data_IF_224538936497
#
_entry.id   IF_224538936497
#
_cell.length_a   1.000
_cell.length_b   1.000
_cell.length_c   1.000
_cell.angle_alpha   90.00
_cell.angle_beta   90.00
_cell.angle_gamma   90.00
#
_symmetry.space_group_name_H-M   'P 1'
#
loop_
_entity.id
_entity.type
_entity.pdbx_description
1 polymer ?
#
# COMPACT_ATOMS: atom_id res chain seq x y z
N UNK A 1 -12.12 1.29 10.93
CA UNK A 1 -11.43 2.05 9.68
C UNK A 1 -12.51 1.72 8.34
N UNK A 2 -13.31 2.35 7.61
CA UNK A 2 -13.76 1.67 6.46
C UNK A 2 -12.95 2.02 5.57
N UNK A 3 -13.66 1.22 4.50
CA UNK A 3 -13.20 1.20 2.93
C UNK A 3 -12.92 2.71 2.42
N UNK A 4 -14.04 3.42 2.53
CA UNK A 4 -13.61 4.75 2.15
C UNK A 4 -12.55 5.64 2.63
N UNK A 5 -12.17 5.27 3.71
CA UNK A 5 -10.98 5.96 4.49
C UNK A 5 -9.81 5.34 3.86
N UNK A 6 -9.74 4.20 3.54
CA UNK A 6 -8.88 3.56 3.26
C UNK A 6 -8.21 3.87 1.97
N UNK A 7 -9.48 3.98 1.20
CA UNK A 7 -9.24 4.27 -0.26
C UNK A 7 -8.61 5.98 -0.40
N UNK A 8 -9.46 6.52 0.00
CA UNK A 8 -8.84 8.01 0.22
C UNK A 8 -7.12 8.34 0.47
N UNK A 9 -6.58 7.39 1.51
CA UNK A 9 -5.63 7.05 2.30
C UNK A 9 -4.48 6.90 0.99
N UNK A 10 -5.42 6.37 0.05
CA UNK A 10 -4.64 5.47 -0.60
C UNK A 10 -4.05 6.37 -1.99
N UNK A 11 -5.18 7.12 -2.26
CA UNK A 11 -5.44 8.42 -3.06
C UNK A 11 -4.63 9.58 -2.91
N UNK A 12 -4.34 9.74 -1.69
CA UNK A 12 -3.63 10.89 -1.02
C UNK A 12 -2.20 10.29 -1.47
N UNK A 13 -1.75 9.22 -1.34
CA UNK A 13 -0.17 8.91 -1.15
C UNK A 13 0.14 8.34 -2.28
N UNK A 14 -1.02 8.03 -2.85
CA UNK A 14 -0.37 8.29 -4.85
C UNK A 14 -0.26 9.50 -5.37
N UNK A 15 -1.37 10.67 -5.10
CA UNK A 15 -1.56 11.86 -5.98
C UNK A 15 -0.09 12.37 -5.49
N UNK A 16 0.31 12.41 -4.71
CA UNK A 16 2.02 12.87 -4.18
C UNK A 16 3.07 12.40 -5.03
N UNK A 17 2.89 11.37 -5.89
CA UNK A 17 4.07 10.92 -6.15
C UNK A 17 4.01 11.36 -7.72
N UNK A 18 5.33 11.90 -8.51
CA UNK A 18 4.95 12.60 -9.41
C UNK A 18 5.29 11.38 -10.73
N UNK A 19 5.53 10.08 -10.47
CA UNK A 19 5.24 9.31 -11.75
C UNK A 19 4.71 7.81 -11.84
N UNK A 20 3.47 7.85 -11.73
CA UNK A 20 2.41 6.70 -11.29
C UNK A 20 2.93 5.22 -12.35
N UNK A 21 3.72 5.54 -13.42
CA UNK A 21 4.32 4.06 -13.99
C UNK A 21 5.82 3.33 -12.91
N UNK A 22 6.13 4.49 -12.54
CA UNK A 22 7.15 4.21 -11.40
C UNK A 22 6.71 3.28 -9.84
N UNK A 23 5.58 3.91 -9.66
CA UNK A 23 4.72 3.08 -8.29
C UNK A 23 4.07 2.08 -8.68
N UNK A 24 3.49 1.46 -10.14
CA UNK A 24 3.29 0.12 -10.75
C UNK A 24 4.39 -0.23 -10.82
N UNK A 25 5.88 -0.23 -10.66
CA UNK A 25 6.66 -0.99 -10.67
C UNK A 25 7.05 -1.16 -9.65
N UNK A 26 7.14 -0.18 -8.22
CA UNK A 26 7.20 -0.53 -7.19
C UNK A 26 6.17 -1.56 -6.67
N UNK A 27 4.68 -1.13 -6.51
CA UNK A 27 3.93 -2.37 -6.40
C UNK A 27 3.99 -3.93 -7.05
N UNK A 28 4.94 -3.92 -8.49
CA UNK A 28 4.99 -5.03 -8.86
C UNK A 28 6.14 -5.72 -8.29
N UNK A 29 6.99 -5.11 -7.68
CA UNK A 29 8.40 -5.51 -6.74
C UNK A 29 7.90 -5.72 -5.13
N UNK A 30 6.53 -5.40 -4.89
CA UNK A 30 6.30 -5.57 -3.37
C UNK A 30 7.44 -4.16 -2.77
N UNK A 31 7.68 -3.43 -3.75
CA UNK A 31 9.13 -2.42 -2.50
C UNK A 31 8.16 -1.02 -1.86
N UNK A 32 8.45 -0.97 -1.22
CA UNK A 32 8.01 0.40 -0.60
C UNK A 32 8.80 1.45 -1.06
N UNK A 33 7.97 2.77 -0.87
CA UNK A 33 8.42 3.96 -1.23
C UNK A 33 8.15 5.06 -0.42
N UNK A 34 8.88 6.24 -0.39
CA UNK A 34 8.66 7.68 0.42
C UNK A 34 9.09 8.52 -0.63
N UNK A 35 8.22 9.91 -0.72
CA UNK A 35 8.44 10.64 -1.17
C UNK A 35 9.01 11.92 -0.59
N UNK A 36 10.67 11.85 -0.16
CA UNK A 36 11.27 12.94 0.36
C UNK A 36 11.03 14.42 0.58
N UNK A 37 10.19 14.82 -0.08
CA UNK A 37 9.61 16.19 -0.36
C UNK A 37 8.39 16.51 0.78
N UNK A 38 7.57 15.52 1.25
CA UNK A 38 6.46 15.15 2.19
C UNK A 38 5.86 14.37 2.69
N UNK A 39 7.24 13.36 3.22
CA UNK A 39 7.19 12.29 3.86
C UNK A 39 5.88 11.11 3.78
N UNK A 40 5.37 11.31 2.39
CA UNK A 40 4.56 10.51 1.86
C UNK A 40 4.71 9.16 0.85
N UNK A 41 3.83 8.23 1.41
CA UNK A 41 4.82 7.25 1.12
C UNK A 41 3.56 5.44 1.25
N UNK A 42 4.21 4.39 0.93
CA UNK A 42 3.70 3.01 1.17
C UNK A 42 5.08 2.26 1.96
N UNK A 43 4.99 1.78 2.85
CA UNK A 43 5.56 0.70 3.07
C UNK A 43 4.82 -0.89 2.91
N UNK A 44 5.63 -2.08 2.62
CA UNK A 44 5.45 -2.93 2.37
C UNK A 44 6.38 -4.20 3.01
N UNK A 45 5.44 -5.42 3.54
CA UNK A 45 5.66 -5.91 4.99
C UNK A 45 7.23 -6.89 4.79
N UNK A 46 7.31 -7.19 3.24
CA UNK A 46 8.57 -7.47 2.57
C UNK A 46 9.79 -6.89 2.65
N UNK A 47 9.44 -5.32 2.60
CA UNK A 47 10.33 -4.72 2.11
C UNK A 47 11.19 -3.96 3.63
N UNK A 48 10.51 -3.93 4.67
CA UNK A 48 11.05 -3.76 5.76
C UNK A 48 12.51 -4.36 6.31
N UNK A 49 13.23 -3.51 6.69
CA UNK A 49 14.45 -3.89 7.74
C UNK A 49 14.63 -4.12 8.77
N UNK A 50 15.70 -4.65 9.26
CA UNK A 50 15.74 -4.97 10.91
C UNK A 50 15.43 -4.17 11.66
N UNK A 51 15.96 -2.41 11.28
CA UNK A 51 16.46 -1.23 12.45
C UNK A 51 14.30 -1.13 12.16
N UNK A 52 13.80 -0.48 11.61
CA UNK A 52 12.44 -0.58 11.36
C UNK A 52 11.53 -1.67 12.54
N UNK A 53 11.63 -2.79 11.70
CA UNK A 53 11.24 -3.82 12.84
C UNK A 53 11.55 -3.54 14.44
N UNK A 54 12.52 -3.73 14.63
CA UNK A 54 13.17 -4.30 15.95
C UNK A 54 13.18 -2.74 16.63
N UNK A 55 13.54 -1.49 16.29
CA UNK A 55 13.41 -0.31 16.86
C UNK A 55 12.54 0.62 16.71
N UNK A 56 12.08 1.08 15.44
CA UNK A 56 10.87 1.54 15.00
C UNK A 56 9.52 0.96 15.67
N UNK A 57 9.44 -0.56 15.56
CA UNK A 57 8.41 -1.55 16.48
C UNK A 57 7.35 -1.37 15.13
N UNK A 58 7.84 -1.31 13.92
CA UNK A 58 6.60 -1.34 12.20
C UNK A 58 6.25 -2.81 12.18
N UNK A 59 4.94 -3.20 12.32
CA UNK A 59 4.44 -4.26 12.26
C UNK A 59 3.30 -4.70 10.69
N UNK A 60 3.95 -4.74 10.38
CA UNK A 60 2.70 -4.51 8.70
C UNK A 60 2.26 -6.42 8.54
N UNK A 61 0.53 -6.58 8.79
CA UNK A 61 0.47 -8.17 8.39
C UNK A 61 0.59 -8.68 6.35
N UNK A 62 0.89 -9.65 6.92
CA UNK A 62 0.80 -10.40 5.72
C UNK A 62 -1.00 -9.94 5.27
N UNK A 63 -0.48 -9.50 3.47
CA UNK A 63 -1.62 -9.02 2.99
C UNK A 63 -2.09 -7.56 3.03
N UNK A 64 -0.92 -6.81 4.05
CA UNK A 64 -1.32 -5.32 4.26
C UNK A 64 -0.15 -4.37 3.89
N UNK A 65 -0.50 -3.52 3.40
CA UNK A 65 0.72 -2.22 3.21
C UNK A 65 0.21 -1.18 4.70
N UNK A 66 1.87 -0.68 4.79
CA UNK A 66 1.34 0.80 5.71
C UNK A 66 1.39 2.00 4.82
N UNK A 67 0.09 2.85 4.20
CA UNK A 67 0.47 3.83 3.65
C UNK A 67 0.21 5.01 5.21
N UNK A 68 1.41 5.83 4.47
CA UNK A 68 1.56 6.95 5.13
C UNK A 68 1.85 8.64 4.63
N UNK A 69 1.00 9.00 5.27
CA UNK A 69 1.03 10.54 4.57
C UNK A 69 1.36 11.85 6.02
N UNK A 70 2.58 12.15 5.83
CA UNK A 70 3.42 13.30 6.84
C UNK A 70 3.86 15.00 5.98
N UNK A 71 2.48 15.00 5.44
CA UNK A 71 2.28 16.58 4.80
C UNK A 71 2.63 17.61 5.93
N UNK A 72 3.33 18.80 6.11
CA UNK A 72 3.64 20.22 6.73
C UNK A 72 2.12 20.69 6.52
N UNK A 73 1.01 20.09 5.47
CA UNK A 73 0.25 20.73 5.41
C UNK A 73 -0.98 19.98 5.97
N UNK A 74 -1.01 18.90 6.72
CA UNK A 74 -2.01 18.70 7.02
C UNK A 74 -1.88 19.09 8.94
N UNK A 75 -2.99 19.67 9.38
CA UNK A 75 -3.09 20.15 10.68
C UNK A 75 -2.92 19.45 11.87
N UNK A 76 -2.71 17.88 11.61
CA UNK A 76 -2.83 17.04 12.60
C UNK A 76 -1.60 16.31 13.01
N UNK A 77 -0.59 16.56 11.69
CA UNK A 77 0.95 16.07 11.49
C UNK A 77 1.06 15.21 10.94
N UNK A 78 0.44 14.47 9.83
CA UNK A 78 -0.43 13.35 9.24
C UNK A 78 -0.78 12.19 10.01
N UNK A 79 -0.57 10.69 9.19
CA UNK A 79 -1.43 9.79 9.53
C UNK A 79 -0.75 8.59 9.32
N UNK A 80 -0.59 7.42 9.47
CA UNK A 80 -0.58 6.19 9.27
C UNK A 80 -1.71 5.15 9.03
N UNK A 81 -1.09 4.28 8.15
CA UNK A 81 -2.81 3.17 7.62
C UNK A 81 -2.61 2.15 7.67
N UNK A 82 -2.93 0.97 8.16
CA UNK A 82 -2.78 -0.66 7.61
C UNK A 82 -3.97 -0.41 6.52
N UNK A 83 -3.36 -0.73 5.43
CA UNK A 83 -4.60 -0.99 4.26
C UNK A 83 -4.31 -2.64 3.64
N UNK A 84 -5.50 -3.17 3.24
CA UNK A 84 -5.38 -4.48 2.77
C UNK A 84 -4.61 -4.21 1.01
N UNK A 85 -3.92 -4.70 1.05
CA UNK A 85 -2.73 -4.56 -0.26
C UNK A 85 -3.73 -4.43 -1.42
N UNK A 86 -4.84 -5.45 -2.01
CA UNK A 86 -5.51 -5.15 -2.83
C UNK A 86 -6.60 -4.15 -3.12
N UNK A 87 -6.88 -3.17 -1.72
CA UNK A 87 -7.21 -1.93 -1.84
C UNK A 87 -6.28 -1.25 -2.57
N UNK A 88 -4.85 -0.90 -1.70
CA UNK A 88 -4.06 0.05 -2.94
C UNK A 88 -3.82 -0.62 -3.90
N UNK A 89 -3.64 -1.52 -4.18
CA UNK A 89 -3.50 -1.96 -5.96
C UNK A 89 -4.78 -1.38 -6.75
N UNK A 90 -6.12 -1.84 -6.36
CA UNK A 90 -7.30 -1.45 -6.84
C UNK A 90 -7.78 0.27 -7.40
N UNK A 91 -6.38 0.89 -5.94
CA UNK A 91 -6.63 2.42 -6.34
C UNK A 91 -5.87 3.04 -7.01
N UNK A 92 -4.20 2.29 -6.89
CA UNK A 92 -3.01 2.43 -8.08
C UNK A 92 -3.84 2.38 -9.46
N UNK A 93 -4.62 1.07 -9.83
CA UNK A 93 -4.91 1.01 -11.02
C UNK A 93 -5.60 2.02 -11.70
N UNK A 94 -6.62 2.49 -11.08
CA UNK A 94 -7.72 3.55 -11.24
C UNK A 94 -6.87 4.68 -11.48
N UNK A 95 -6.15 5.47 -10.28
CA UNK A 95 -5.55 6.62 -10.90
C UNK A 95 -4.05 6.28 -12.29
N UNK A 96 -3.59 5.08 -12.87
CA UNK A 96 -2.88 4.48 -14.02
C UNK A 96 -3.99 4.60 -15.04
N UNK A 97 -5.26 4.05 -15.03
CA UNK A 97 -6.17 4.20 -15.98
C UNK A 97 -6.59 5.44 -16.18
N UNK A 98 -7.10 6.62 -15.08
CA UNK A 98 -7.42 7.90 -15.17
C UNK A 98 -6.34 8.85 -16.13
N UNK A 99 -5.39 8.40 -16.11
CA UNK A 99 -3.80 8.89 -16.53
C UNK A 99 -3.21 8.57 -18.09
N UNK A 100 -4.25 7.47 -18.80
CA UNK A 100 -4.03 6.80 -20.12
C UNK A 100 -2.61 5.92 -19.87
N UNK A 101 -2.23 5.14 -18.51
CA UNK A 101 -1.69 4.17 -18.44
C UNK A 101 -2.38 2.72 -18.41
N UNK A 102 -2.73 2.41 -19.51
CA UNK A 102 -3.94 1.48 -19.43
C UNK A 102 -3.01 -0.16 -19.29
N UNK A 103 -1.80 -0.31 -20.04
CA UNK A 103 -1.14 -1.51 -19.49
C UNK A 103 -0.84 -1.97 -18.13
N UNK A 104 0.08 -0.60 -17.59
CA UNK A 104 0.33 -0.76 -16.74
C UNK A 104 -1.16 -0.86 -15.31
N UNK A 105 -1.91 -0.37 -15.80
CA UNK A 105 -3.68 -0.26 -14.88
C UNK A 105 -3.93 -2.02 -15.52
N UNK A 106 -4.21 -2.38 -16.18
CA UNK A 106 -3.96 -3.73 -15.81
C UNK A 106 -3.15 -4.62 -15.42
N UNK A 107 -2.14 -4.75 -15.57
CA UNK A 107 -1.25 -5.44 -15.12
C UNK A 107 -1.12 -5.12 -12.82
N UNK A 108 -1.60 -4.10 -12.93
CA UNK A 108 -1.47 -3.50 -11.13
C UNK A 108 -3.24 -4.47 -11.19
N UNK A 109 -3.95 -4.16 -11.89
CA UNK A 109 -5.42 -5.41 -11.30
C UNK A 109 -5.23 -6.48 -11.06
N UNK A 110 -4.45 -6.63 -12.08
CA UNK A 110 -4.03 -8.64 -11.72
C UNK A 110 -3.17 -8.73 -10.66
N UNK A 111 -2.41 -7.87 -10.04
CA UNK A 111 -1.51 -7.67 -8.58
C UNK A 111 -3.03 -7.43 -7.54
N UNK A 112 -3.90 -6.76 -7.59
CA UNK A 112 -4.82 -6.63 -6.69
C UNK A 112 -5.76 -8.09 -6.77
N UNK A 113 -6.22 -8.40 -7.84
CA UNK A 113 -6.98 -10.26 -7.54
C UNK A 113 -5.92 -10.88 -6.76
N UNK A 114 -4.92 -11.11 -6.91
CA UNK A 114 -3.73 -12.05 -6.81
C UNK A 114 -3.76 -11.84 -4.63
N UNK A 115 -3.44 -10.08 -4.67
CA UNK A 115 -3.41 -10.05 -3.37
C UNK A 115 -4.42 -10.14 -2.15
N UNK A 116 -5.80 -9.98 -3.06
CA UNK A 116 -7.01 -10.46 -2.33
C UNK A 116 -7.19 -11.97 -2.33
N UNK A 117 -6.76 -12.75 -2.93
CA UNK A 117 -6.78 -14.33 -2.77
C UNK A 117 -5.48 -14.69 -1.59
N UNK A 118 -4.40 -13.80 -1.33
CA UNK A 118 -3.74 -14.27 -0.84
C UNK A 118 -3.81 -13.65 0.53
N UNK A 119 -4.83 -13.20 0.89
CA UNK A 119 -5.42 -12.46 2.09
C UNK A 119 -6.64 -13.32 2.33
N UNK A 120 -7.05 -14.24 1.49
CA UNK A 120 -8.12 -15.18 1.75
C UNK A 120 -7.67 -16.08 2.05
N UNK A 121 -6.64 -16.67 1.55
CA UNK A 121 -5.91 -17.71 1.91
C UNK A 121 -5.70 -17.97 3.48
N UNK A 122 -5.46 -16.66 4.14
CA UNK A 122 -4.48 -16.59 5.48
C UNK A 122 -6.08 -16.60 6.17
N UNK A 123 -7.03 -17.19 6.30
CA UNK A 123 -8.28 -16.94 6.94
C UNK A 123 -7.76 -17.49 8.28
N UNK A 124 -7.75 -17.26 9.57
CA UNK A 124 -7.84 -17.78 10.73
C UNK A 124 -8.01 -19.05 11.06
N UNK A 125 -9.36 -19.42 9.98
CA UNK A 125 -9.52 -21.44 9.94
C UNK A 125 -8.30 -22.19 10.58
N UNK A 126 -6.99 -21.40 9.91
CA UNK A 126 -6.17 -22.55 9.70
C UNK A 126 -4.75 -22.07 10.51
N UNK A 127 -4.85 -21.16 11.01
CA UNK A 127 -4.01 -20.88 12.01
C UNK A 127 -4.21 -22.14 13.32
N UNK A 128 -5.64 -22.44 13.57
CA UNK A 128 -6.25 -23.03 14.78
C UNK A 128 -6.15 -24.52 14.48
N UNK A 129 -5.17 -25.00 13.67
CA UNK A 129 -4.65 -26.43 13.50
C UNK A 129 -3.38 -26.78 13.57
N UNK A 130 -3.03 -25.76 14.04
CA UNK A 130 -0.95 -25.73 14.09
C UNK A 130 -0.54 -25.53 15.90
N UNK A 131 -1.70 -25.58 16.72
CA UNK A 131 -1.33 -25.72 18.00
C UNK A 131 -1.68 -26.78 18.50
#
# INVERSE_FOLDING_TARGET
>A
MTSSEQKNACREAISEWSSLRQLAGFATLRKGYCNSNNGTGVNYPEDLDPYQIEVEGIHIPVGYVLVFVFTDQMLDGGYELLVPEHIYLCVLADALAEKNHGVEAAKVRELAREAEERAQQINPADALRRG
#
